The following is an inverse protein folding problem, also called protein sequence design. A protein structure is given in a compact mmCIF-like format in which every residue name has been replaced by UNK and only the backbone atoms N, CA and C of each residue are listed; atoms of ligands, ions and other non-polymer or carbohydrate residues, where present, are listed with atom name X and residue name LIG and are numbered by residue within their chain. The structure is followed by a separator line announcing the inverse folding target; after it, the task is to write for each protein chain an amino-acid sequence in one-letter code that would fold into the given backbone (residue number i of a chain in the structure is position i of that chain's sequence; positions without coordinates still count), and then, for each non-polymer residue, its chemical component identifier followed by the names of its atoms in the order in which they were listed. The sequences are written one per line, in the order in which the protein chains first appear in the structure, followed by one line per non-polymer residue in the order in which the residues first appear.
data_IF_195136353190
#
_entry.id   IF_195136353190
#
_cell.length_a   1.000
_cell.length_b   1.000
_cell.length_c   1.000
_cell.angle_alpha   90.00
_cell.angle_beta   90.00
_cell.angle_gamma   90.00
#
_symmetry.space_group_name_H-M   'P 1'
#
loop_
_entity.id
_entity.type
_entity.pdbx_description
1 polymer ?
#
# COMPACT_ATOMS: atom_id res chain seq x y z
N UNK A 1 -59.96 -39.57 27.45
CA UNK A 1 -59.39 -39.03 28.91
C UNK A 1 -58.11 -39.40 29.21
N UNK A 2 -57.25 -40.14 28.56
CA UNK A 2 -55.83 -40.21 28.24
C UNK A 2 -54.93 -39.07 27.38
N UNK A 3 -55.81 -38.77 26.53
CA UNK A 3 -55.84 -38.12 25.00
C UNK A 3 -56.11 -36.23 25.52
N UNK A 4 -57.00 -35.99 26.19
CA UNK A 4 -56.75 -34.40 26.74
C UNK A 4 -56.24 -34.29 27.65
N UNK A 5 -55.48 -34.85 28.92
CA UNK A 5 -54.42 -34.54 29.33
C UNK A 5 -53.22 -34.44 28.89
N UNK A 6 -53.00 -35.06 28.23
CA UNK A 6 -51.61 -35.29 26.66
C UNK A 6 -51.77 -33.81 25.83
N UNK A 7 -52.83 -33.55 25.59
CA UNK A 7 -53.15 -32.30 24.31
C UNK A 7 -53.36 -30.85 25.68
N UNK A 8 -53.39 -31.04 26.77
CA UNK A 8 -53.39 -30.11 28.03
C UNK A 8 -51.87 -29.51 28.37
N UNK A 9 -51.41 -30.57 28.74
CA UNK A 9 -49.48 -30.84 29.07
C UNK A 9 -49.07 -30.19 27.77
N UNK A 10 -49.49 -30.18 26.39
CA UNK A 10 -48.65 -29.68 25.58
C UNK A 10 -49.08 -28.12 25.50
N UNK A 11 -50.42 -28.07 25.64
CA UNK A 11 -50.82 -26.36 25.88
C UNK A 11 -49.97 -25.19 27.19
N UNK A 12 -48.78 -25.93 27.33
CA UNK A 12 -47.59 -25.09 28.72
C UNK A 12 -48.26 -23.60 27.97
N UNK A 13 -48.94 -22.71 29.37
CA UNK A 13 -48.40 -21.11 28.70
C UNK A 13 -47.14 -20.60 28.58
N UNK A 14 -47.14 -20.37 27.13
CA UNK A 14 -45.92 -20.16 27.02
C UNK A 14 -45.54 -18.92 26.60
N UNK A 15 -45.24 -18.45 27.68
CA UNK A 15 -44.54 -17.00 28.06
C UNK A 15 -43.82 -16.04 26.62
N UNK A 16 -43.23 -16.92 25.64
CA UNK A 16 -42.60 -16.79 24.59
C UNK A 16 -43.57 -16.34 23.63
N UNK A 17 -44.90 -16.81 23.43
CA UNK A 17 -45.63 -16.08 22.84
C UNK A 17 -46.39 -14.67 23.08
N UNK A 18 -46.34 -14.42 24.10
CA UNK A 18 -46.48 -13.07 25.20
C UNK A 18 -45.59 -11.83 24.75
N UNK A 19 -44.16 -12.25 24.13
CA UNK A 19 -43.54 -11.45 24.08
C UNK A 19 -44.12 -10.73 22.30
N UNK A 20 -44.01 -9.28 22.76
CA UNK A 20 -44.68 -8.25 21.48
C UNK A 20 -43.51 -8.14 21.00
N UNK A 21 -43.81 -7.63 18.98
CA UNK A 21 -43.05 -7.16 18.06
C UNK A 21 -42.21 -5.68 18.14
N UNK A 22 -42.41 -5.18 19.44
CA UNK A 22 -42.22 -3.86 19.75
C UNK A 22 -40.88 -4.08 21.19
N UNK A 23 -41.48 -5.23 21.99
CA UNK A 23 -39.89 -5.85 22.70
C UNK A 23 -38.75 -6.44 21.75
N UNK A 24 -39.15 -7.73 21.28
CA UNK A 24 -38.13 -7.99 20.11
C UNK A 24 -37.72 -7.10 19.03
N UNK A 25 -37.86 -5.72 18.95
CA UNK A 25 -37.18 -5.14 18.42
C UNK A 25 -36.40 -4.08 18.98
N UNK A 26 -36.86 -4.06 20.26
CA UNK A 26 -35.68 -3.05 21.75
C UNK A 26 -34.62 -4.14 21.79
N UNK A 27 -34.52 -5.88 21.94
CA UNK A 27 -33.86 -6.83 22.12
C UNK A 27 -32.82 -6.44 20.88
N UNK A 28 -33.35 -6.59 19.60
CA UNK A 28 -32.94 -7.16 18.38
C UNK A 28 -31.81 -5.29 18.30
N UNK A 29 -32.26 -4.21 18.47
CA UNK A 29 -31.38 -3.04 18.33
C UNK A 29 -30.69 -2.43 19.42
N UNK A 30 -30.87 -4.01 20.22
CA UNK A 30 -29.09 -3.28 21.48
C UNK A 30 -28.20 -4.12 20.88
N UNK A 31 -28.50 -4.87 19.28
CA UNK A 31 -26.97 -5.13 18.43
C UNK A 31 -26.45 -3.93 18.13
N UNK A 32 -26.99 -2.83 18.15
CA UNK A 32 -26.22 -2.10 17.64
C UNK A 32 -24.98 -1.19 18.61
N UNK A 33 -25.64 -1.65 20.28
CA UNK A 33 -24.80 -0.67 20.98
C UNK A 33 -22.92 -1.21 21.02
N UNK A 34 -22.68 -2.10 19.93
CA UNK A 34 -21.35 -2.45 19.63
C UNK A 34 -21.07 -3.21 21.36
N UNK A 35 -21.82 -3.31 22.30
CA UNK A 35 -21.29 -4.43 23.60
C UNK A 35 -21.21 -5.58 23.57
N UNK A 36 -19.95 -6.23 24.24
CA UNK A 36 -19.87 -7.73 23.90
C UNK A 36 -20.61 -8.31 24.91
N UNK A 37 -20.73 -7.76 26.42
CA UNK A 37 -21.68 -8.57 26.94
C UNK A 37 -23.03 -8.78 26.47
N UNK A 38 -23.54 -7.74 26.37
CA UNK A 38 -25.06 -7.48 25.66
C UNK A 38 -25.20 -7.94 24.65
N UNK A 39 -24.26 -8.25 23.06
CA UNK A 39 -24.88 -8.86 22.11
C UNK A 39 -24.21 -10.40 22.67
N UNK A 40 -23.86 -10.77 23.31
CA UNK A 40 -23.63 -12.48 23.63
C UNK A 40 -25.13 -12.42 24.16
N UNK A 41 -25.78 -11.92 25.57
CA UNK A 41 -27.28 -12.34 26.20
C UNK A 41 -28.39 -11.94 24.73
N UNK A 42 -27.95 -10.97 23.97
CA UNK A 42 -28.84 -10.98 22.77
C UNK A 42 -28.92 -11.99 21.89
N UNK A 43 -27.50 -12.48 21.79
CA UNK A 43 -27.88 -13.79 20.39
C UNK A 43 -28.08 -14.99 21.03
N UNK A 44 -27.69 -15.56 22.46
CA UNK A 44 -28.28 -16.31 23.47
C UNK A 44 -29.68 -15.96 23.36
N UNK A 45 -30.70 -15.28 23.90
CA UNK A 45 -31.87 -15.03 23.89
C UNK A 45 -32.46 -15.54 22.65
N UNK A 46 -32.05 -15.12 21.01
CA UNK A 46 -32.29 -14.79 19.95
C UNK A 46 -32.27 -16.57 19.93
N UNK A 47 -31.29 -16.97 19.87
CA UNK A 47 -30.85 -18.84 19.98
C UNK A 47 -31.76 -19.87 20.48
N UNK A 48 -32.35 -19.54 21.78
CA UNK A 48 -33.25 -19.56 22.53
C UNK A 48 -34.46 -19.91 21.83
N UNK A 49 -35.15 -18.27 21.91
CA UNK A 49 -36.56 -17.85 21.52
C UNK A 49 -36.59 -19.09 19.74
N UNK A 50 -35.88 -18.28 19.19
CA UNK A 50 -35.80 -19.30 17.74
C UNK A 50 -35.95 -21.15 17.54
N UNK A 51 -35.27 -21.62 18.90
CA UNK A 51 -34.76 -22.84 18.58
C UNK A 51 -35.80 -23.70 19.64
N UNK A 52 -36.78 -22.77 20.27
CA UNK A 52 -38.00 -23.30 21.14
C UNK A 52 -38.70 -24.47 20.70
N UNK A 53 -38.38 -25.29 22.01
CA UNK A 53 -39.81 -26.58 21.12
C UNK A 53 -41.49 -26.00 21.73
N UNK A 54 -42.02 -25.27 22.22
CA UNK A 54 -43.06 -24.73 22.52
C UNK A 54 -44.07 -24.72 21.68
N UNK A 55 -45.17 -25.09 21.42
CA UNK A 55 -45.78 -25.30 20.32
C UNK A 55 -46.86 -24.24 19.96
N UNK A 56 -46.96 -23.04 19.34
CA UNK A 56 -47.90 -21.90 19.32
C UNK A 56 -49.49 -22.53 18.92
N UNK A 57 -50.30 -21.83 19.82
CA UNK A 57 -51.72 -22.42 20.03
C UNK A 57 -52.56 -22.43 18.43
N UNK A 58 -52.02 -21.80 17.40
CA UNK A 58 -52.43 -22.32 15.99
C UNK A 58 -51.52 -23.47 15.65
N UNK A 59 -50.66 -23.57 16.01
CA UNK A 59 -50.04 -24.83 15.41
C UNK A 59 -49.93 -25.95 16.06
N UNK A 60 -51.20 -26.56 16.84
CA UNK A 60 -51.29 -27.33 17.66
C UNK A 60 -50.86 -28.91 17.33
N UNK A 61 -51.43 -28.84 15.85
CA UNK A 61 -51.57 -30.43 15.14
C UNK A 61 -50.37 -30.14 14.20
N UNK A 62 -49.62 -29.45 13.89
CA UNK A 62 -48.19 -29.10 12.96
C UNK A 62 -46.81 -29.85 13.64
N UNK A 63 -45.91 -29.90 13.23
CA UNK A 63 -44.72 -30.22 13.38
C UNK A 63 -44.04 -29.09 14.20
N UNK A 64 -43.18 -29.01 15.43
CA UNK A 64 -42.77 -27.91 15.90
C UNK A 64 -41.89 -27.25 14.99
N UNK A 65 -41.54 -27.39 14.04
CA UNK A 65 -41.33 -26.57 12.46
C UNK A 65 -41.97 -25.64 12.25
N UNK A 66 -43.02 -25.69 12.17
CA UNK A 66 -43.78 -24.67 11.82
C UNK A 66 -44.13 -23.36 12.89
N UNK A 67 -44.16 -23.71 14.50
CA UNK A 67 -43.76 -22.61 15.36
C UNK A 67 -42.67 -22.31 15.64
N UNK A 68 -41.77 -22.45 15.10
CA UNK A 68 -40.50 -21.65 14.80
C UNK A 68 -40.26 -21.05 14.13
N UNK A 69 -40.79 -21.36 12.56
CA UNK A 69 -41.18 -20.82 11.47
C UNK A 69 -41.98 -19.38 11.62
N UNK A 70 -43.31 -19.39 12.16
CA UNK A 70 -44.19 -18.59 12.67
C UNK A 70 -42.90 -18.09 13.43
N UNK A 71 -42.38 -18.01 14.75
CA UNK A 71 -41.74 -17.74 15.27
C UNK A 71 -40.26 -16.49 14.38
N UNK A 72 -39.95 -17.77 13.66
CA UNK A 72 -38.61 -16.48 12.81
C UNK A 72 -39.43 -15.44 12.08
N UNK A 73 -40.88 -15.13 11.56
CA UNK A 73 -41.66 -14.48 10.69
C UNK A 73 -42.05 -13.17 11.23
N UNK A 74 -42.24 -13.97 12.55
CA UNK A 74 -42.69 -12.77 13.71
C UNK A 74 -41.67 -12.13 14.32
N UNK A 75 -40.14 -12.42 14.50
CA UNK A 75 -38.93 -11.94 14.88
C UNK A 75 -38.40 -11.16 13.73
N UNK A 76 -38.50 -11.54 12.58
CA UNK A 76 -37.62 -10.86 11.33
C UNK A 76 -39.20 -9.38 10.87
N UNK A 77 -40.33 -9.72 11.71
CA UNK A 77 -41.52 -9.14 11.24
C UNK A 77 -41.78 -8.66 9.54
N UNK A 78 -41.12 -9.86 9.03
CA UNK A 78 -41.28 -10.07 7.41
C UNK A 78 -42.60 -9.66 6.68
N UNK A 79 -43.80 -10.13 7.11
CA UNK A 79 -45.07 -9.42 6.94
C UNK A 79 -45.19 -7.43 7.26
N UNK A 80 -44.32 -7.25 7.86
CA UNK A 80 -44.69 -5.99 8.35
C UNK A 80 -43.90 -4.74 8.15
N UNK A 81 -43.30 -4.17 9.36
CA UNK A 81 -41.76 -3.00 8.84
C UNK A 81 -40.79 -3.48 8.26
N UNK A 82 -40.44 -5.13 8.41
CA UNK A 82 -38.93 -5.87 7.84
C UNK A 82 -37.97 -5.15 8.86
N UNK A 83 -38.23 -4.26 10.11
CA UNK A 83 -37.09 -2.93 10.82
C UNK A 83 -36.37 -4.35 11.45
N UNK A 84 -36.57 -5.26 12.39
CA UNK A 84 -35.44 -6.36 12.38
C UNK A 84 -34.79 -7.24 11.86
N UNK A 85 -35.68 -7.56 9.89
CA UNK A 85 -34.54 -8.18 9.44
C UNK A 85 -33.46 -7.20 8.87
N UNK A 86 -33.70 -5.87 8.71
CA UNK A 86 -32.65 -5.43 8.18
C UNK A 86 -31.68 -4.98 9.04
N UNK A 87 -32.18 -5.10 10.58
CA UNK A 87 -30.87 -4.92 11.58
C UNK A 87 -30.23 -6.14 11.65
N UNK A 88 -30.62 -7.27 11.77
CA UNK A 88 -29.85 -8.69 11.89
C UNK A 88 -29.38 -8.99 10.62
N UNK A 89 -29.64 -8.42 9.63
CA UNK A 89 -28.76 -8.90 8.01
C UNK A 89 -27.67 -7.89 8.42
N UNK A 90 -27.94 -6.30 8.38
CA UNK A 90 -27.04 -5.90 8.99
C UNK A 90 -25.71 -6.41 9.86
N UNK A 91 -26.15 -6.78 11.01
CA UNK A 91 -25.38 -6.72 12.21
C UNK A 91 -24.36 -8.13 12.24
N UNK A 92 -25.43 -8.95 11.86
CA UNK A 92 -24.99 -10.21 12.03
C UNK A 92 -23.94 -11.20 11.12
N UNK A 93 -23.39 -10.41 9.76
CA UNK A 93 -22.40 -10.56 9.39
C UNK A 93 -21.29 -9.84 10.14
N UNK A 94 -21.26 -8.25 10.90
CA UNK A 94 -20.49 -7.80 11.46
C UNK A 94 -20.05 -8.35 12.52
N UNK A 95 -21.23 -9.11 13.07
CA UNK A 95 -20.81 -9.88 14.82
C UNK A 95 -19.85 -11.13 14.55
N UNK A 96 -19.90 -11.47 13.09
CA UNK A 96 -19.09 -13.00 12.95
C UNK A 96 -17.72 -12.88 12.71
N UNK A 97 -17.01 -11.47 12.20
CA UNK A 97 -16.12 -11.28 11.64
C UNK A 97 -15.46 -10.37 12.96
N UNK A 98 -15.98 -10.11 13.76
CA UNK A 98 -16.01 -9.45 14.93
C UNK A 98 -14.64 -9.65 15.90
N UNK A 99 -13.67 -9.01 16.45
CA UNK A 99 -12.73 -9.32 17.06
C UNK A 99 -11.41 -10.90 15.99
N UNK A 100 -11.55 -10.37 14.90
CA UNK A 100 -10.92 -11.78 14.46
C UNK A 100 -9.42 -10.84 13.83
N UNK A 101 -8.38 -11.69 14.39
CA UNK A 101 -7.51 -10.63 13.79
C UNK A 101 -6.86 -10.87 11.96
N UNK A 102 -8.09 -10.06 11.40
CA UNK A 102 -8.09 -9.52 9.82
C UNK A 102 -6.86 -9.10 9.36
N UNK A 103 -6.11 -9.04 7.92
CA UNK A 103 -5.72 -8.51 7.68
C UNK A 103 -6.61 -6.82 7.26
N UNK A 104 -5.48 -5.99 7.05
CA UNK A 104 -6.48 -4.84 6.57
C UNK A 104 -5.77 -4.29 5.54
N UNK A 105 -6.63 -4.40 4.31
CA UNK A 105 -5.91 -3.83 2.95
C UNK A 105 -5.35 -2.65 2.83
N UNK A 106 -5.89 -1.26 3.71
CA UNK A 106 -4.91 -0.56 3.87
C UNK A 106 -3.74 -0.59 4.71
N UNK A 107 -3.42 -1.49 5.14
CA UNK A 107 -1.70 -1.58 6.09
C UNK A 107 -1.48 -2.84 4.62
N UNK A 108 -1.50 -3.42 3.63
CA UNK A 108 -0.84 -3.60 2.50
C UNK A 108 0.23 -2.77 1.68
N UNK A 109 1.75 -3.07 2.13
CA UNK A 109 2.80 -2.10 1.45
C UNK A 109 2.27 -1.88 0.22
N UNK A 110 2.76 -0.47 -0.27
CA UNK A 110 2.39 -0.11 -1.70
C UNK A 110 3.50 -0.85 -2.49
N UNK A 111 3.09 -1.16 -2.94
CA UNK A 111 4.11 -1.85 -4.58
C UNK A 111 4.89 -0.38 -4.69
N UNK A 112 6.49 -1.19 -4.52
CA UNK A 112 7.27 0.08 -5.05
C UNK A 112 7.19 0.47 -6.18
N UNK A 113 7.17 1.74 -6.75
CA UNK A 113 7.37 2.17 -7.86
C UNK A 113 8.18 1.59 -9.06
N UNK A 114 7.51 0.28 -10.01
CA UNK A 114 8.33 0.41 -10.99
C UNK A 114 9.06 1.93 -11.49
N UNK A 115 10.79 1.37 -11.30
CA UNK A 115 11.82 2.59 -11.75
C UNK A 115 12.30 1.74 -13.09
N UNK A 116 11.97 2.39 -13.95
CA UNK A 116 12.79 2.23 -15.61
C UNK A 116 14.24 2.14 -15.60
N UNK A 117 14.90 1.11 -15.77
CA UNK A 117 16.42 1.52 -15.76
C UNK A 117 16.79 2.91 -16.98
N UNK A 118 17.50 3.63 -16.54
CA UNK A 118 17.53 4.98 -17.70
C UNK A 118 18.68 4.47 -18.74
N UNK A 119 18.36 5.00 -19.93
CA UNK A 119 19.47 5.23 -20.90
C UNK A 119 20.96 5.63 -20.70
N UNK A 120 21.16 6.67 -19.72
CA UNK A 120 22.43 7.12 -19.17
C UNK A 120 23.38 5.95 -18.40
N UNK A 121 22.50 5.09 -17.76
CA UNK A 121 23.32 4.11 -17.07
C UNK A 121 24.23 3.28 -18.01
N UNK A 122 24.17 3.11 -18.83
CA UNK A 122 24.46 2.06 -20.00
C UNK A 122 25.26 2.98 -20.87
N UNK A 123 25.43 4.47 -21.38
CA UNK A 123 26.02 5.03 -22.28
C UNK A 123 27.37 5.40 -22.12
N UNK A 124 28.51 4.96 -21.06
CA UNK A 124 29.81 5.20 -20.25
C UNK A 124 29.46 6.69 -19.46
N UNK A 125 31.18 7.12 -19.22
CA UNK A 125 30.97 8.17 -18.35
C UNK A 125 31.56 9.22 -19.56
N UNK A 126 30.38 10.34 -20.29
CA UNK A 126 30.75 11.36 -21.00
C UNK A 126 32.44 11.83 -20.84
N UNK A 127 33.03 12.00 -21.82
CA UNK A 127 34.32 12.98 -21.56
C UNK A 127 34.00 14.45 -21.84
N UNK A 128 33.04 14.97 -22.24
CA UNK A 128 32.36 16.13 -22.44
C UNK A 128 31.03 16.89 -21.47
N UNK A 129 31.20 17.70 -20.75
CA UNK A 129 30.08 18.61 -20.07
C UNK A 129 28.84 18.44 -20.86
N UNK A 130 27.47 18.63 -21.08
CA UNK A 130 26.42 18.57 -21.67
C UNK A 130 26.31 20.40 -22.02
N UNK A 131 25.66 20.59 -22.80
CA UNK A 131 25.65 22.07 -22.88
C UNK A 131 24.31 22.15 -22.48
N UNK A 132 24.41 23.30 -21.75
CA UNK A 132 22.83 24.08 -21.36
C UNK A 132 21.92 24.39 -22.44
N UNK A 133 20.92 24.20 -22.52
CA UNK A 133 19.82 24.67 -23.16
C UNK A 133 20.13 26.39 -23.25
N UNK A 134 19.28 27.23 -24.38
CA UNK A 134 19.19 28.53 -24.29
C UNK A 134 18.47 29.16 -22.86
N UNK A 135 17.89 28.05 -23.05
CA UNK A 135 16.23 28.38 -21.99
C UNK A 135 16.64 28.11 -20.57
N UNK A 136 17.33 27.18 -20.60
CA UNK A 136 17.62 27.06 -18.84
C UNK A 136 19.37 27.78 -18.99
N UNK A 137 19.94 28.15 -19.85
CA UNK A 137 20.69 29.06 -19.32
C UNK A 137 20.32 30.22 -18.85
N UNK A 138 19.40 31.31 -19.48
CA UNK A 138 19.07 32.32 -19.32
C UNK A 138 18.02 32.08 -18.38
N UNK A 139 17.58 30.82 -17.15
CA UNK A 139 17.18 30.97 -16.37
C UNK A 139 18.22 31.17 -15.22
N UNK A 140 19.03 30.18 -15.12
CA UNK A 140 20.18 29.68 -13.88
C UNK A 140 21.08 31.50 -13.93
N UNK A 141 21.26 31.76 -15.10
CA UNK A 141 22.11 32.95 -14.76
C UNK A 141 21.19 34.12 -13.88
N UNK A 142 20.37 34.33 -13.80
CA UNK A 142 19.72 35.32 -13.14
C UNK A 142 19.43 34.78 -11.64
N UNK A 143 19.66 33.64 -10.78
CA UNK A 143 20.23 33.07 -9.92
C UNK A 143 21.18 33.79 -9.18
N UNK A 144 21.26 34.01 -7.72
CA UNK A 144 22.66 34.48 -6.82
C UNK A 144 23.45 33.58 -6.95
N UNK A 145 24.36 33.91 -6.21
CA UNK A 145 25.55 32.87 -5.97
C UNK A 145 24.88 32.85 -4.45
N UNK A 146 24.95 31.37 -4.07
CA UNK A 146 25.26 29.97 -4.66
C UNK A 146 24.57 29.07 -5.23
N UNK A 147 23.47 30.11 -4.92
CA UNK A 147 22.45 28.89 -5.82
C UNK A 147 22.38 28.72 -7.45
N UNK A 148 23.21 29.63 -8.28
CA UNK A 148 23.29 29.21 -9.42
C UNK A 148 24.23 28.49 -9.78
N UNK A 149 25.17 28.00 -8.49
CA UNK A 149 25.96 27.28 -8.98
C UNK A 149 25.67 26.09 -8.33
N UNK A 150 25.16 26.02 -7.61
CA UNK A 150 24.30 24.68 -7.05
C UNK A 150 23.56 24.05 -8.36
N UNK A 151 22.38 24.94 -8.48
CA UNK A 151 21.95 24.36 -9.72
C UNK A 151 22.64 24.29 -10.86
N UNK A 152 23.29 25.33 -11.60
CA UNK A 152 24.39 24.12 -12.58
C UNK A 152 24.79 23.43 -12.32
N UNK A 153 25.03 22.83 -11.34
CA UNK A 153 26.12 21.36 -10.74
C UNK A 153 24.90 20.09 -10.69
N UNK A 154 23.63 20.64 -10.31
CA UNK A 154 22.66 19.36 -10.27
C UNK A 154 22.12 19.35 -11.73
N UNK A 155 22.19 19.81 -12.99
CA UNK A 155 21.73 20.56 -14.28
C UNK A 155 22.65 19.52 -14.73
N UNK A 156 23.94 19.82 -14.90
CA UNK A 156 25.51 19.00 -15.44
C UNK A 156 25.91 18.34 -15.08
N UNK A 157 25.92 17.44 -13.51
CA UNK A 157 26.50 16.87 -13.26
C UNK A 157 25.06 15.82 -12.35
N UNK A 158 25.19 14.24 -12.22
CA UNK A 158 24.49 13.78 -11.41
C UNK A 158 25.39 12.96 -10.14
N UNK A 159 24.55 12.03 -9.41
CA UNK A 159 25.22 11.47 -8.41
C UNK A 159 25.81 9.93 -9.18
N UNK A 160 27.22 9.60 -8.73
CA UNK A 160 26.84 8.56 -9.49
C UNK A 160 26.68 7.46 -7.98
N UNK A 161 26.24 6.09 -8.56
CA UNK A 161 25.59 5.05 -7.41
C UNK A 161 26.17 3.84 -8.09
N UNK A 162 27.26 3.22 -7.47
CA UNK A 162 27.73 2.31 -8.40
C UNK A 162 27.02 0.88 -8.34
N UNK A 163 26.52 0.94 -9.75
CA UNK A 163 25.82 -0.47 -10.08
C UNK A 163 26.57 -1.86 -9.77
N UNK A 164 27.87 -1.98 -10.11
CA UNK A 164 28.60 -2.44 -9.71
C UNK A 164 30.24 -2.11 -9.17
N UNK A 165 31.11 -3.07 -8.96
CA UNK A 165 32.21 -3.18 -8.46
C UNK A 165 32.86 -2.48 -9.85
N UNK A 166 33.25 -1.49 -9.03
CA UNK A 166 34.71 -1.58 -10.65
C UNK A 166 35.24 -2.44 -10.78
N UNK A 167 35.79 -2.94 -12.32
CA UNK A 167 37.04 -3.55 -12.87
C UNK A 167 37.91 -2.82 -12.54
N UNK A 168 38.51 -2.97 -11.31
CA UNK A 168 40.47 -2.77 -11.12
C UNK A 168 41.47 -3.18 -12.16
N UNK A 169 40.67 -3.28 -13.41
CA UNK A 169 41.45 -3.27 -14.95
C UNK A 169 41.38 -2.13 -15.58
N UNK A 170 40.34 -0.93 -15.11
CA UNK A 170 40.16 0.01 -16.08
C UNK A 170 41.02 1.17 -15.10
N UNK A 171 41.52 1.15 -14.22
CA UNK A 171 42.53 1.67 -13.95
C UNK A 171 44.23 2.67 -14.60
N UNK A 172 43.73 2.22 -16.11
CA UNK A 172 45.12 2.26 -16.90
C UNK A 172 45.13 2.22 -18.23
N UNK A 173 43.99 3.64 -18.46
CA UNK A 173 43.90 4.15 -20.15
C UNK A 173 42.91 4.87 -19.94
N UNK A 174 41.95 5.68 -19.36
CA UNK A 174 41.54 7.37 -19.36
C UNK A 174 41.56 7.65 -18.34
N UNK A 175 41.65 9.31 -18.71
CA UNK A 175 42.19 10.43 -17.93
C UNK A 175 40.24 10.48 -16.90
N UNK A 176 39.52 9.29 -16.97
CA UNK A 176 38.19 9.92 -16.44
C UNK A 176 37.49 9.09 -16.13
N UNK A 177 37.71 8.62 -14.32
CA UNK A 177 37.29 7.76 -14.23
C UNK A 177 35.77 7.72 -13.60
N UNK A 178 34.58 7.19 -13.74
CA UNK A 178 33.67 6.97 -13.17
C UNK A 178 33.24 7.23 -11.82
N UNK A 179 32.29 8.18 -11.86
CA UNK A 179 32.64 8.64 -10.28
C UNK A 179 33.68 9.36 -9.58
N UNK A 180 34.68 9.94 -10.57
CA UNK A 180 35.59 10.84 -9.85
C UNK A 180 35.67 12.02 -10.91
N UNK A 181 35.67 13.48 -10.46
CA UNK A 181 35.77 14.66 -11.38
C UNK A 181 36.65 15.37 -10.58
N UNK A 182 37.20 15.86 -11.65
CA UNK A 182 39.08 16.73 -10.76
C UNK A 182 38.22 17.82 -10.52
N UNK A 183 38.82 18.51 -9.64
CA UNK A 183 38.25 20.15 -8.63
C UNK A 183 38.78 21.26 -9.75
N UNK A 184 39.77 21.34 -10.36
CA UNK A 184 40.22 21.91 -10.91
C UNK A 184 39.65 22.23 -12.61
N UNK A 185 38.70 21.22 -13.06
CA UNK A 185 38.32 20.63 -14.47
C UNK A 185 36.41 21.18 -13.65
N UNK A 186 36.18 21.03 -13.06
CA UNK A 186 35.03 21.35 -12.66
C UNK A 186 34.98 23.27 -12.36
N UNK A 187 36.10 23.61 -11.55
CA UNK A 187 35.85 25.28 -11.83
C UNK A 187 35.93 25.64 -13.11
N UNK A 188 36.60 25.25 -13.91
CA UNK A 188 36.62 25.76 -15.50
C UNK A 188 35.97 25.38 -16.31
N UNK A 189 35.22 24.53 -16.15
CA UNK A 189 33.78 24.28 -16.69
C UNK A 189 32.77 25.14 -16.50
N UNK A 190 32.96 25.59 -14.86
CA UNK A 190 31.64 26.55 -14.55
C UNK A 190 31.93 27.55 -15.20
N UNK A 191 33.14 28.20 -14.83
CA UNK A 191 34.15 29.33 -15.30
C UNK A 191 33.54 29.58 -17.26
N UNK A 192 33.86 28.52 -17.93
CA UNK A 192 33.41 28.51 -18.81
C UNK A 192 32.26 28.76 -19.85
N UNK A 193 31.60 28.02 -18.94
CA UNK A 193 29.97 28.34 -19.01
C UNK A 193 29.35 29.30 -18.81
N UNK A 194 29.65 29.95 -18.04
CA UNK A 194 29.23 31.91 -17.93
C UNK A 194 30.14 32.85 -17.53
N UNK A 195 31.01 32.44 -19.01
CA UNK A 195 31.64 33.44 -19.45
C UNK A 195 31.51 34.54 -20.08
N UNK A 196 30.24 34.85 -20.70
CA UNK A 196 29.26 36.41 -20.56
C UNK A 196 29.27 36.76 -19.16
N UNK A 197 29.47 36.57 -18.05
CA UNK A 197 28.78 37.22 -16.58
C UNK A 197 30.41 37.67 -15.98
N UNK A 198 31.44 37.20 -16.32
CA UNK A 198 32.71 37.32 -15.83
C UNK A 198 33.68 38.31 -16.83
N UNK A 199 33.05 37.95 -18.03
CA UNK A 199 34.08 38.71 -19.37
C UNK A 199 33.36 38.91 -20.44
N UNK A 200 32.48 40.24 -19.98
CA UNK A 200 31.29 40.41 -21.19
C UNK A 200 31.86 41.18 -22.18
N UNK A 201 32.10 40.38 -23.40
CA UNK A 201 32.07 41.38 -25.05
C UNK A 201 32.35 42.82 -24.71
N UNK A 202 31.28 43.25 -24.47
CA UNK A 202 30.93 44.81 -24.18
C UNK A 202 31.93 45.65 -23.15
N UNK A 203 32.85 44.79 -22.59
CA UNK A 203 33.50 45.54 -21.33
C UNK A 203 32.98 46.00 -20.55
N UNK A 204 31.56 46.47 -20.09
CA UNK A 204 30.59 46.74 -19.37
C UNK A 204 30.10 45.76 -18.59
N UNK A 205 30.18 45.57 -17.24
CA UNK A 205 29.71 44.38 -16.16
C UNK A 205 28.04 44.76 -16.71
N UNK A 206 27.03 44.07 -16.87
CA UNK A 206 25.65 43.70 -16.88
C UNK A 206 24.96 43.91 -15.42
N UNK A 207 24.37 44.93 -15.01
CA UNK A 207 23.69 45.08 -13.00
C UNK A 207 23.13 44.07 -13.34
N UNK A 208 22.27 43.25 -14.38
CA UNK A 208 21.60 41.94 -13.89
C UNK A 208 22.54 40.86 -13.89
N UNK A 209 23.55 41.10 -13.99
CA UNK A 209 24.14 39.11 -13.69
C UNK A 209 25.36 39.76 -12.53
N UNK A 210 25.45 38.42 -11.95
CA UNK A 210 25.70 39.20 -10.55
C UNK A 210 27.36 38.23 -10.56
N UNK A 211 28.54 38.11 -9.98
CA UNK A 211 29.74 38.11 -9.65
C UNK A 211 29.78 36.49 -9.38
N UNK A 212 30.74 35.78 -10.10
CA UNK A 212 30.82 34.17 -10.00
C UNK A 212 31.46 34.21 -8.22
N UNK A 213 31.30 32.89 -8.19
CA UNK A 213 31.53 32.23 -6.69
C UNK A 213 33.11 31.91 -6.79
N UNK A 214 33.73 32.53 -6.38
CA UNK A 214 35.00 32.08 -5.91
C UNK A 214 35.75 30.69 -5.83
N UNK A 215 36.61 30.27 -6.79
CA UNK A 215 37.14 28.94 -6.67
C UNK A 215 36.61 28.02 -5.75
N UNK A 216 37.55 28.70 -4.60
CA UNK A 216 37.30 27.90 -3.06
C UNK A 216 36.38 27.40 -2.44
N UNK A 217 35.72 28.78 -2.79
CA UNK A 217 33.99 28.86 -1.97
C UNK A 217 33.13 27.78 -3.38
N UNK A 218 33.28 27.53 -4.86
CA UNK A 218 32.80 26.80 -5.66
C UNK A 218 32.72 25.16 -4.98
N UNK A 219 34.05 24.63 -4.92
CA UNK A 219 34.66 23.56 -4.33
C UNK A 219 33.97 23.41 -3.17
N UNK A 220 33.60 24.56 -1.73
CA UNK A 220 33.15 24.09 -0.89
C UNK A 220 31.35 23.96 -1.31
N UNK A 221 31.33 24.40 -2.63
CA UNK A 221 29.46 24.43 -2.71
C UNK A 221 28.92 22.81 -3.11
N UNK A 222 30.01 22.13 -3.98
CA UNK A 222 29.61 20.91 -4.34
C UNK A 222 28.88 19.95 -3.03
N UNK A 223 29.21 19.84 -2.15
CA UNK A 223 29.22 18.78 -0.93
C UNK A 223 27.36 19.10 -0.73
N UNK A 224 27.50 20.52 -0.90
CA UNK A 224 26.27 21.09 -0.35
C UNK A 224 24.96 20.56 -2.01
N UNK A 225 25.66 20.91 -3.13
CA UNK A 225 24.24 20.52 -4.35
C UNK A 225 24.06 19.14 -4.03
N UNK A 226 25.32 17.94 -4.04
CA UNK A 226 24.98 16.61 -3.88
C UNK A 226 25.98 16.41 -2.43
N UNK A 227 24.64 15.72 -1.68
CA UNK A 227 25.16 15.25 -0.28
C UNK A 227 25.92 14.17 0.09
N UNK A 228 25.80 13.44 -1.20
CA UNK A 228 26.59 12.07 -1.14
C UNK A 228 28.29 12.24 -1.91
N UNK A 229 28.34 13.36 -2.17
CA UNK A 229 30.13 13.94 -2.73
C UNK A 229 30.91 13.98 -2.07
N UNK A 230 32.11 13.58 -1.75
CA UNK A 230 33.37 13.82 -1.17
C UNK A 230 34.38 14.69 -1.99
N UNK A 231 34.95 15.50 -1.09
CA UNK A 231 36.19 15.73 -2.18
C UNK A 231 37.46 15.10 -1.58
N UNK A 232 38.30 14.88 -2.27
CA UNK A 232 39.48 14.10 -2.21
C UNK A 232 40.83 14.43 -2.61
N UNK A 233 41.64 14.65 -1.91
CA UNK A 233 43.35 14.32 -3.01
C UNK A 233 43.90 12.80 -2.45
N UNK A 234 44.57 12.75 -3.87
CA UNK A 234 44.98 11.41 -4.26
C UNK A 234 46.56 12.06 -4.24
N UNK A 235 47.77 11.45 -4.13
CA UNK A 235 48.92 11.42 -4.43
C UNK A 235 49.19 10.50 -5.32
N UNK A 236 49.45 10.62 -6.39
CA UNK A 236 50.18 9.66 -6.89
C UNK A 236 51.28 9.32 -6.86
N UNK A 237 51.87 8.00 -6.91
CA UNK A 237 53.36 7.55 -7.13
C UNK A 237 54.27 8.08 -8.30
N UNK A 238 55.51 8.51 -8.03
CA UNK A 238 56.16 9.47 -8.57
C UNK A 238 56.26 8.33 -9.98
N UNK A 239 55.93 8.98 -11.40
CA UNK A 239 56.58 8.28 -12.66
C UNK A 239 57.70 8.60 -13.01
N UNK A 240 57.95 7.46 -13.80
CA UNK A 240 59.58 7.36 -13.99
C UNK A 240 60.40 8.29 -15.07
N UNK A 241 59.52 9.61 -15.66
CA UNK A 241 59.68 10.92 -15.53
C UNK A 241 59.73 12.32 -15.23
N UNK A 242 59.35 12.61 -13.44
CA UNK A 242 59.19 13.36 -13.31
C UNK A 242 59.70 13.07 -11.61
N UNK A 243 60.68 13.94 -11.30
CA UNK A 243 60.87 13.93 -9.96
C UNK A 243 60.46 14.63 -8.73
N UNK A 244 58.85 14.39 -8.93
CA UNK A 244 58.15 15.42 -7.94
C UNK A 244 56.51 14.62 -7.97
N UNK A 245 56.54 14.36 -6.44
CA UNK A 245 54.91 13.62 -6.39
C UNK A 245 54.06 14.64 -6.40
N UNK A 246 53.07 14.32 -7.92
CA UNK A 246 51.98 14.83 -8.15
C UNK A 246 50.58 14.40 -7.53
N UNK A 247 50.17 15.50 -6.94
CA UNK A 247 48.87 15.48 -6.46
C UNK A 247 47.63 15.49 -7.00
N UNK A 248 46.54 14.59 -7.32
CA UNK A 248 45.74 15.32 -7.97
C UNK A 248 44.44 15.10 -6.85
N UNK A 249 43.43 16.73 -6.96
CA UNK A 249 42.29 16.72 -6.60
C UNK A 249 40.96 16.25 -7.20
N UNK A 250 40.39 15.56 -6.48
CA UNK A 250 39.06 15.46 -6.74
C UNK A 250 37.67 15.82 -6.69
N UNK A 251 36.70 15.44 -6.80
CA UNK A 251 35.28 15.09 -5.91
C UNK A 251 34.83 13.65 -6.19
N UNK A 252 34.73 12.77 -5.60
CA UNK A 252 33.85 11.85 -5.72
C UNK A 252 32.30 11.29 -4.93
N UNK A 253 32.06 10.50 -6.52
CA UNK A 253 30.47 10.34 -6.19
C UNK A 253 29.49 11.05 -7.00
N UNK A 254 30.05 12.21 -8.06
CA UNK A 254 29.45 12.31 -9.34
C UNK A 254 30.53 12.17 -10.29
N UNK A 255 29.48 12.64 -11.27
CA UNK A 255 29.75 12.12 -12.40
C UNK A 255 29.33 13.50 -13.55
N UNK A 256 29.44 13.82 -15.04
CA UNK A 256 28.72 14.64 -15.77
C UNK A 256 27.90 13.74 -16.65
N UNK A 257 26.60 14.17 -16.36
CA UNK A 257 25.62 13.83 -17.04
C UNK A 257 25.77 13.77 -18.67
N UNK A 258 25.36 12.77 -19.22
CA UNK A 258 25.28 12.91 -21.09
C UNK A 258 24.16 13.82 -21.44
N UNK A 259 23.17 14.42 -20.96
CA UNK A 259 22.13 15.39 -21.61
C UNK A 259 21.70 16.36 -20.15
N UNK A 260 21.88 17.78 -20.32
CA UNK A 260 21.36 18.43 -19.04
C UNK A 260 19.92 18.20 -19.08
N UNK A 261 19.36 18.43 -17.89
CA UNK A 261 18.15 18.07 -17.20
C UNK A 261 17.32 19.68 -17.21
N UNK A 262 16.61 19.27 -16.33
CA UNK A 262 15.38 20.62 -15.99
C UNK A 262 15.62 20.95 -14.56
N UNK A 263 15.75 21.89 -14.01
CA UNK A 263 16.15 22.41 -12.85
C UNK A 263 15.34 21.21 -11.46
N UNK A 264 13.55 20.88 -11.76
CA UNK A 264 13.25 20.05 -11.07
C UNK A 264 13.90 18.68 -10.88
N UNK A 265 13.96 17.64 -12.00
CA UNK A 265 14.34 17.02 -12.11
C UNK A 265 15.77 16.48 -11.38
N UNK A 266 17.01 17.74 -11.81
CA UNK A 266 18.25 18.04 -11.28
C UNK A 266 18.17 17.81 -9.83
N UNK A 267 17.04 18.88 -9.15
CA UNK A 267 16.94 18.83 -7.95
C UNK A 267 16.62 17.30 -6.88
N UNK A 268 15.56 16.49 -7.61
CA UNK A 268 15.26 15.31 -7.04
C UNK A 268 16.00 14.42 -7.55
N UNK A 269 16.96 14.34 -8.32
CA UNK A 269 17.81 13.51 -8.12
C UNK A 269 19.00 13.59 -7.65
N UNK A 270 19.53 15.00 -7.25
CA UNK A 270 20.53 15.12 -5.97
C UNK A 270 20.48 15.01 -4.90
N UNK A 271 18.93 14.88 -4.36
CA UNK A 271 18.42 15.54 -3.10
C UNK A 271 18.00 13.59 -2.94
N UNK A 272 17.38 12.96 -3.59
CA UNK A 272 16.73 11.38 -3.57
C UNK A 272 18.42 10.97 -2.23
N UNK A 273 17.26 10.09 -1.61
CA UNK A 273 18.57 9.68 -0.50
C UNK A 273 18.93 8.28 -1.50
N UNK A 274 19.96 7.78 -1.66
CA UNK A 274 20.43 6.99 -2.37
C UNK A 274 20.63 5.42 -1.90
N UNK A 275 19.13 5.09 -1.97
CA UNK A 275 18.77 3.47 -1.61
C UNK A 275 19.44 2.57 -2.63
N UNK A 276 20.39 2.24 -1.80
CA UNK A 276 21.47 1.17 -2.04
C UNK A 276 20.15 0.02 -2.86
N UNK A 277 20.13 0.51 -4.42
CA UNK A 277 19.29 -0.84 -4.43
C UNK A 277 20.11 -2.32 -4.89
N UNK A 278 19.39 -2.99 -4.02
CA UNK A 278 19.72 -4.31 -3.55
C UNK A 278 19.09 -5.32 -4.71
N UNK A 279 19.21 -5.05 -5.94
CA UNK A 279 19.26 -6.11 -7.11
C UNK A 279 19.89 -7.60 -6.82
N UNK A 280 18.91 -7.85 -6.87
CA UNK A 280 19.42 -9.68 -6.91
C UNK A 280 20.26 -9.82 -7.79
N UNK A 281 21.12 -9.95 -8.21
CA UNK A 281 22.33 -10.15 -9.71
C UNK A 281 22.66 -9.03 -10.04
N UNK A 282 23.42 -8.70 -9.89
CA UNK A 282 24.27 -6.89 -10.08
C UNK A 282 25.10 -7.71 -11.86
N UNK A 283 25.05 -8.64 -11.86
CA UNK A 283 25.63 -9.17 -13.05
C UNK A 283 25.05 -9.40 -14.40
N UNK A 284 23.72 -9.46 -14.17
CA UNK A 284 22.45 -9.80 -15.16
C UNK A 284 21.96 -8.74 -15.45
N UNK A 285 21.83 -7.20 -15.14
CA UNK A 285 20.88 -6.42 -15.24
C UNK A 285 21.85 -5.68 -16.31
N UNK A 286 22.67 -5.74 -16.55
CA UNK A 286 23.99 -5.02 -17.75
C UNK A 286 23.25 -5.65 -19.08
N UNK A 287 22.58 -6.43 -19.55
CA UNK A 287 21.82 -6.80 -20.52
C UNK A 287 20.69 -6.48 -20.76
N UNK A 288 19.89 -5.73 -19.52
CA UNK A 288 18.68 -5.71 -20.19
C UNK A 288 18.30 -4.19 -20.66
N UNK A 289 17.56 -4.55 -22.28
CA UNK A 289 17.51 -3.42 -22.96
C UNK A 289 16.86 -2.26 -22.26
N UNK A 290 17.13 -1.10 -23.13
CA UNK A 290 16.20 0.23 -22.65
C UNK A 290 15.23 0.23 -22.37
N UNK A 291 14.25 0.64 -21.11
CA UNK A 291 13.05 0.66 -21.21
C UNK A 291 12.72 -0.93 -20.46
N UNK A 292 13.76 -2.00 -20.32
CA UNK A 292 13.32 -3.26 -19.65
C UNK A 292 12.13 -3.27 -18.13
N UNK A 293 11.06 -3.35 -17.92
CA UNK A 293 10.72 -3.60 -16.91
C UNK A 293 10.97 -5.40 -16.30
N UNK A 294 11.37 -4.99 -15.44
CA UNK A 294 12.10 -5.78 -14.66
C UNK A 294 10.92 -6.61 -13.68
N UNK A 295 10.69 -7.60 -14.89
CA UNK A 295 9.26 -8.49 -15.29
C UNK A 295 9.47 -9.87 -13.49
N UNK A 296 10.82 -10.31 -13.82
CA UNK A 296 11.03 -11.17 -12.46
C UNK A 296 10.89 -10.47 -10.90
N UNK A 297 11.37 -8.78 -10.90
CA UNK A 297 11.00 -8.55 -9.44
C UNK A 297 9.89 -8.38 -9.61
N UNK A 298 8.86 -8.08 -10.29
CA UNK A 298 7.31 -7.42 -10.45
C UNK A 298 6.85 -8.89 -9.79
N UNK A 299 6.81 -10.33 -10.62
CA UNK A 299 6.63 -11.19 -10.17
C UNK A 299 6.65 -11.76 -8.75
N UNK A 300 8.47 -11.45 -8.51
CA UNK A 300 8.69 -11.54 -6.94
C UNK A 300 8.14 -11.08 -6.06
N UNK A 301 7.86 -9.49 -6.16
CA UNK A 301 6.96 -8.83 -5.40
C UNK A 301 5.59 -9.39 -5.54
N UNK A 302 4.84 -9.39 -6.31
CA UNK A 302 3.70 -10.07 -6.47
C UNK A 302 3.37 -11.47 -5.87
N UNK A 303 4.18 -12.96 -6.17
CA UNK A 303 3.88 -13.59 -5.30
C UNK A 303 4.29 -13.39 -3.76
N UNK A 304 5.19 -12.49 -3.49
CA UNK A 304 5.43 -12.42 -2.12
C UNK A 304 4.17 -11.09 -1.12
N UNK A 305 3.74 -10.59 -1.75
CA UNK A 305 2.53 -9.90 -1.52
C UNK A 305 1.36 -11.19 -1.27
N UNK A 306 1.28 -11.78 -2.37
CA UNK A 306 0.24 -12.89 -2.40
C UNK A 306 0.29 -14.42 -1.02
N UNK A 307 1.62 -14.30 -0.85
CA UNK A 307 2.13 -15.31 0.18
C UNK A 307 2.06 -14.88 1.50
N UNK A 308 2.48 -13.10 1.73
CA UNK A 308 1.89 -12.41 2.86
C UNK A 308 0.11 -12.78 3.48
N UNK A 309 -0.80 -12.52 2.53
CA UNK A 309 -1.71 -12.82 2.37
C UNK A 309 -2.31 -13.89 2.75
N UNK A 310 -1.83 -15.07 2.51
CA UNK A 310 -1.85 -16.45 2.85
C UNK A 310 -1.47 -16.73 3.91
N UNK A 311 -0.52 -16.48 4.03
CA UNK A 311 0.20 -16.93 5.61
C UNK A 311 -0.32 -16.62 6.79
N UNK A 312 -0.75 -14.63 6.33
CA UNK A 312 -1.58 -14.16 7.61
C UNK A 312 -3.27 -15.01 7.95
N UNK A 313 -3.64 -15.03 6.93
CA UNK A 313 -4.97 -15.80 6.70
C UNK A 313 -4.88 -17.24 7.30
N UNK A 314 -3.90 -18.29 7.03
CA UNK A 314 -3.93 -18.78 7.25
C UNK A 314 -4.04 -19.31 9.25
N UNK A 315 -4.29 -18.68 9.81
CA UNK A 315 -4.32 -18.22 11.29
C UNK A 315 -5.50 -18.09 11.77
N UNK A 316 -6.96 -18.34 11.09
CA UNK A 316 -8.23 -18.09 10.89
C UNK A 316 -8.20 -19.14 10.66
N UNK A 317 -9.25 -20.23 11.64
CA UNK A 317 -9.70 -21.04 11.41
C UNK A 317 -11.14 -21.53 12.60
N UNK A 318 -11.97 -22.10 12.43
CA UNK A 318 -13.39 -22.29 13.26
C UNK A 318 -13.22 -23.13 14.56
N UNK A 319 -11.97 -23.57 14.25
CA UNK A 319 -11.51 -24.00 15.91
C UNK A 319 -10.19 -22.94 16.86
N UNK A 320 -10.13 -22.08 16.18
CA UNK A 320 -9.26 -20.90 16.74
C UNK A 320 -9.89 -20.40 17.95
N UNK A 321 -8.66 -20.06 19.09
CA UNK A 321 -8.53 -19.62 19.93
C UNK A 321 -9.51 -17.72 19.61
N UNK A 322 -9.73 -17.59 18.77
CA UNK A 322 -9.89 -16.25 18.36
C UNK A 322 -11.41 -15.93 17.92
N UNK A 323 -11.69 -17.05 17.80
CA UNK A 323 -13.22 -17.63 17.71
C UNK A 323 -13.93 -17.10 18.98
N UNK A 324 -15.06 -16.31 19.25
CA UNK A 324 -15.66 -16.15 20.46
C UNK A 324 -17.47 -17.11 20.30
N UNK A 325 -17.78 -16.62 21.03
CA UNK A 325 -19.18 -17.48 20.91
C UNK A 325 -20.68 -16.63 20.74
N UNK A 326 -19.70 -15.25 20.03
CA UNK A 326 -20.39 -14.32 19.15
C UNK A 326 -20.26 -14.17 17.81
N UNK A 327 -19.35 -14.97 17.62
CA UNK A 327 -19.44 -15.49 16.04
C UNK A 327 -19.81 -16.59 15.96
N UNK A 328 -19.63 -18.08 16.61
CA UNK A 328 -20.62 -18.92 16.32
C UNK A 328 -21.99 -18.59 16.76
N UNK A 329 -22.78 -17.81 18.02
CA UNK A 329 -24.15 -17.22 17.73
C UNK A 329 -24.78 -17.09 16.23
N UNK A 330 -24.20 -15.69 15.98
CA UNK A 330 -24.41 -14.90 15.19
C UNK A 330 -24.31 -16.03 13.91
N UNK A 331 -23.67 -16.56 13.43
CA UNK A 331 -23.33 -17.56 12.13
C UNK A 331 -24.89 -18.84 12.33
N UNK A 332 -24.43 -19.22 13.27
CA UNK A 332 -25.82 -19.88 13.36
C UNK A 332 -27.31 -19.45 13.04
N UNK A 333 -27.41 -18.07 13.77
CA UNK A 333 -28.46 -17.87 13.29
C UNK A 333 -28.83 -16.91 12.09
N UNK A 334 -27.65 -16.36 10.94
CA UNK A 334 -27.56 -15.69 10.02
C UNK A 334 -27.69 -16.77 9.06
N UNK A 335 -27.31 -18.48 9.73
CA UNK A 335 -27.62 -19.70 8.76
C UNK A 335 -28.98 -20.19 8.82
N UNK A 336 -29.61 -20.07 9.86
CA UNK A 336 -30.98 -20.17 9.78
C UNK A 336 -31.75 -19.11 9.16
N UNK A 337 -31.63 -18.09 8.83
CA UNK A 337 -32.03 -17.29 8.59
C UNK A 337 -32.37 -16.67 7.03
N UNK A 338 -30.96 -17.55 6.68
CA UNK A 338 -30.63 -17.46 5.27
C UNK A 338 -31.22 -18.86 4.47
N UNK A 339 -31.27 -19.92 4.90
CA UNK A 339 -31.81 -21.09 4.34
C UNK A 339 -33.49 -20.77 4.77
N UNK A 340 -34.11 -20.35 5.83
CA UNK A 340 -35.68 -20.66 5.93
C UNK A 340 -36.50 -19.33 4.63
N UNK A 341 -35.23 -18.28 4.57
CA UNK A 341 -35.97 -16.62 3.82
C UNK A 341 -35.46 -16.73 2.72
N UNK A 342 -34.68 -16.97 2.75
CA UNK A 342 -33.43 -16.56 1.10
C UNK A 342 -33.87 -17.35 0.51
N UNK A 343 -33.20 -19.26 1.35
CA UNK A 343 -33.16 -20.30 0.12
C UNK A 343 -34.50 -20.62 -0.70
N UNK A 344 -35.61 -19.78 -0.05
CA UNK A 344 -37.12 -20.41 -0.02
C UNK A 344 -37.87 -19.52 -0.78
N UNK A 345 -37.09 -18.17 -1.31
CA UNK A 345 -38.16 -17.28 -2.45
C UNK A 345 -36.47 -16.86 -3.13
N UNK A 346 -37.13 -16.79 -4.65
CA UNK A 346 -36.46 -16.29 -5.94
C UNK A 346 -36.51 -15.23 -5.63
N UNK A 347 -35.66 -13.95 -5.81
CA UNK A 347 -35.68 -12.77 -6.21
C UNK A 347 -36.48 -11.70 -5.07
N UNK A 348 -36.90 -11.69 -3.83
CA UNK A 348 -37.45 -11.42 -2.82
C UNK A 348 -36.91 -9.88 -2.17
N UNK A 349 -37.73 -9.28 -2.01
CA UNK A 349 -37.05 -8.08 -1.15
C UNK A 349 -36.32 -7.94 -0.96
N UNK A 350 -36.00 -9.48 0.53
CA UNK A 350 -35.22 -9.97 1.22
C UNK A 350 -33.86 -9.74 0.74
N UNK A 351 -33.60 -10.49 -0.20
CA UNK A 351 -32.69 -10.79 -1.34
C UNK A 351 -32.07 -9.34 -1.43
N UNK A 352 -32.60 -8.27 -1.86
CA UNK A 352 -32.21 -7.36 -1.90
C UNK A 352 -31.82 -6.34 -1.39
N UNK A 353 -32.28 -6.52 -0.12
CA UNK A 353 -31.70 -5.64 1.51
C UNK A 353 -30.27 -6.24 1.63
N UNK A 354 -30.62 -8.04 1.96
CA UNK A 354 -29.00 -8.64 1.95
C UNK A 354 -27.86 -7.95 1.39
N UNK A 355 -28.46 -8.23 -0.02
CA UNK A 355 -27.14 -7.95 -1.30
C UNK A 355 -26.94 -5.71 -0.47
N UNK A 356 -27.90 -4.78 -0.63
CA UNK A 356 -27.49 -3.98 -0.31
C UNK A 356 -26.78 -3.56 1.02
N UNK A 357 -26.83 -4.16 1.81
CA UNK A 357 -25.89 -4.08 2.96
C UNK A 357 -24.45 -4.61 2.82
N UNK A 358 -24.50 -4.99 1.89
CA UNK A 358 -23.11 -6.44 2.06
C UNK A 358 -22.29 -6.39 1.09
N UNK A 359 -22.68 -5.72 -0.41
CA UNK A 359 -22.25 -6.04 -1.84
C UNK A 359 -20.74 -5.39 -2.13
N UNK A 360 -20.38 -4.41 -0.63
CA UNK A 360 -19.37 -3.81 -1.30
C UNK A 360 -17.98 -4.12 -0.17
N UNK A 361 -18.84 -4.51 0.86
CA UNK A 361 -17.70 -4.58 2.00
C UNK A 361 -17.50 -6.17 2.50
N UNK A 362 -18.07 -7.06 2.22
CA UNK A 362 -18.44 -8.36 2.24
C UNK A 362 -17.22 -8.95 1.14
N UNK A 363 -17.32 -8.78 -0.15
CA UNK A 363 -16.36 -8.97 -1.60
C UNK A 363 -14.65 -8.48 -0.59
N UNK A 364 -14.73 -7.39 -0.63
CA UNK A 364 -13.19 -6.54 -0.36
C UNK A 364 -12.65 -7.61 0.89
N UNK A 365 -13.13 -7.82 2.05
CA UNK A 365 -13.30 -8.57 2.94
C UNK A 365 -12.60 -9.59 2.36
N UNK A 366 -13.36 -10.92 1.97
CA UNK A 366 -12.81 -12.04 1.50
C UNK A 366 -12.11 -12.03 0.55
N UNK A 367 -11.63 -11.50 -0.37
CA UNK A 367 -10.26 -10.91 -1.51
C UNK A 367 -9.12 -10.55 -0.14
N UNK A 368 -9.46 -10.04 0.61
CA UNK A 368 -8.37 -9.47 2.02
C UNK A 368 -8.01 -10.77 2.70
N UNK A 369 -9.36 -11.78 2.89
CA UNK A 369 -8.83 -12.93 3.91
C UNK A 369 -9.96 -14.08 3.30
N UNK A 370 -8.97 -14.85 2.31
CA UNK A 370 -9.43 -15.63 1.68
C UNK A 370 -9.72 -16.69 2.47
N UNK A 371 -9.07 -17.10 3.40
CA UNK A 371 -9.41 -18.33 4.42
C UNK A 371 -10.65 -18.63 5.42
N UNK A 372 -11.20 -17.11 5.48
CA UNK A 372 -12.71 -17.11 6.10
C UNK A 372 -14.02 -17.97 5.70
N UNK A 373 -13.51 -18.00 4.05
CA UNK A 373 -14.35 -18.91 3.15
C UNK A 373 -13.53 -20.34 3.16
N UNK A 374 -12.73 -20.87 3.19
CA UNK A 374 -11.81 -21.96 3.42
C UNK A 374 -12.24 -22.37 4.91
N UNK A 375 -11.70 -21.73 5.47
CA UNK A 375 -12.40 -22.22 7.47
C UNK A 375 -13.83 -22.18 7.47
N UNK A 376 -15.22 -21.76 6.48
CA UNK A 376 -16.74 -22.02 6.50
C UNK A 376 -16.85 -20.64 7.53
N UNK A 377 -16.28 -19.96 8.07
CA UNK A 377 -16.47 -18.80 8.96
C UNK A 377 -17.90 -17.96 8.15
N UNK A 378 -16.85 -17.88 6.66
CA UNK A 378 -17.92 -16.82 6.02
C UNK A 378 -19.07 -18.25 5.02
N UNK A 379 -19.97 -18.71 4.89
CA UNK A 379 -20.20 -20.01 3.98
C UNK A 379 -20.40 -19.05 2.36
N UNK A 380 -19.65 -20.14 1.70
CA UNK A 380 -19.84 -19.77 0.16
C UNK A 380 -21.31 -19.80 -0.27
N UNK A 381 -22.29 -19.47 0.10
CA UNK A 381 -23.56 -19.68 -0.19
C UNK A 381 -24.50 -18.44 -0.13
N UNK A 382 -23.28 -17.52 0.92
CA UNK A 382 -23.96 -16.47 0.98
C UNK A 382 -23.79 -15.38 -0.24
N UNK A 383 -22.49 -15.61 -0.55
CA UNK A 383 -21.97 -14.74 -1.61
C UNK A 383 -22.66 -14.97 -2.91
N UNK A 384 -23.63 -15.56 -3.19
CA UNK A 384 -24.57 -15.78 -4.45
C UNK A 384 -25.26 -14.70 -4.32
N UNK A 385 -25.46 -14.34 -3.05
CA UNK A 385 -26.69 -12.95 -2.74
C UNK A 385 -26.12 -11.69 -2.93
N UNK A 386 -24.74 -11.44 -3.04
CA UNK A 386 -24.15 -10.73 -3.36
C UNK A 386 -23.80 -10.07 -4.96
#
# INVERSE_FOLDING_TARGET
MEEEDDVDERITNNCIDSITSSQLELIVNTLLVADNEMNNAVLEFLKMYLNSEAIHHDFISSPIKDSQKYRLQKLLQLSSTKANFNTLVKQLPRLIISHLPLNDPSSIKPIPPLNLTKRSDFAGVPSTLPDLPEELYSLIVRFSEPLRATTWLRCCYETFTPLSKPDESAENSSDVIPGEVTQISLWKAYEKQFQEVWDPPSGQTNPEFKQLLPAVEFIKNVSKAFPSSEAMVINLPPSASDSAPKKKFIIRGIQPRQFAVNIDVANYEALKPTVKTSSINPGENHKLPIGHVDVEKFNHLVSESSENILVEGTRISKNSEFVNQINESSHEILEYIINEVLDNTENSVEENIFRLYNSHWLPELVYANPSLVESGIINIGWLKYL
#
